data_IF_728293057863
#
_entry.id   IF_728293057863
#
_cell.length_a   1.000
_cell.length_b   1.000
_cell.length_c   1.000
_cell.angle_alpha   90.00
_cell.angle_beta   90.00
_cell.angle_gamma   90.00
#
_symmetry.space_group_name_H-M   'P 1'
#
loop_
_entity.id
_entity.type
_entity.pdbx_description
1 polymer ?
#
# COMPACT_ATOMS: atom_id res chain seq x y z
N UNK A 1 -5.83 -19.72 24.47
CA UNK A 1 -4.37 -18.88 23.93
C UNK A 1 -5.47 -18.05 22.63
N UNK A 2 -4.80 -17.19 22.05
CA UNK A 2 -5.15 -16.19 21.28
C UNK A 2 -4.39 -16.15 20.01
N UNK A 3 -5.54 -16.27 18.53
CA UNK A 3 -4.67 -16.21 17.15
C UNK A 3 -5.92 -15.13 16.89
N UNK A 4 -5.06 -14.01 16.12
CA UNK A 4 -5.39 -13.02 15.22
C UNK A 4 -6.65 -13.66 14.32
N UNK A 5 -7.47 -12.68 14.43
CA UNK A 5 -8.55 -12.64 13.28
C UNK A 5 -8.15 -12.21 12.28
N UNK A 6 -8.66 -12.49 10.47
CA UNK A 6 -8.74 -11.70 9.70
C UNK A 6 -8.90 -9.88 9.74
N UNK A 7 -9.82 -9.43 10.67
CA UNK A 7 -10.31 -8.31 10.76
C UNK A 7 -9.25 -7.62 11.72
N UNK A 8 -8.51 -8.35 12.97
CA UNK A 8 -7.39 -7.92 13.19
C UNK A 8 -6.02 -7.74 12.58
N UNK A 9 -5.99 -8.61 11.40
CA UNK A 9 -5.13 -8.41 10.64
C UNK A 9 -5.07 -7.04 9.86
N UNK A 10 -6.72 -6.81 9.23
CA UNK A 10 -6.63 -5.77 8.63
C UNK A 10 -6.66 -4.20 9.17
N UNK A 11 -7.27 -4.62 10.37
CA UNK A 11 -7.11 -3.14 11.29
C UNK A 11 -5.48 -3.18 12.10
N UNK A 12 -5.21 -3.74 11.23
CA UNK A 12 -3.64 -3.97 12.38
C UNK A 12 -2.67 -2.80 11.67
N UNK A 13 -2.17 -1.77 12.08
CA UNK A 13 -1.17 -0.90 11.29
C UNK A 13 0.33 -1.19 11.09
N UNK A 14 0.31 -2.05 9.96
CA UNK A 14 2.16 -1.91 10.45
C UNK A 14 2.41 -1.30 8.60
N UNK A 15 3.48 -0.17 8.83
CA UNK A 15 3.54 0.63 7.95
C UNK A 15 4.65 -0.32 7.09
N UNK A 16 4.33 -0.33 5.42
CA UNK A 16 5.23 -0.76 4.17
C UNK A 16 6.59 0.00 3.91
N UNK A 17 7.43 -0.81 4.01
CA UNK A 17 8.96 -0.41 3.65
C UNK A 17 9.43 -0.76 2.78
N UNK A 18 9.31 -0.73 1.80
CA UNK A 18 9.93 -0.94 0.35
C UNK A 18 9.28 -1.02 -0.70
N UNK A 19 9.22 -2.02 -1.07
CA UNK A 19 8.28 -2.04 -2.73
C UNK A 19 8.06 -3.38 -2.22
N UNK A 20 6.60 -4.15 -2.85
CA UNK A 20 6.19 -5.81 -2.36
C UNK A 20 5.27 -5.63 -3.71
N UNK A 21 5.53 -7.10 -4.04
CA UNK A 21 4.35 -6.80 -5.45
C UNK A 21 3.95 -8.51 -5.31
N UNK A 22 2.41 -8.63 -5.73
CA UNK A 22 1.65 -9.97 -5.43
C UNK A 22 0.86 -9.72 -7.02
N UNK A 23 0.70 -11.30 -7.50
CA UNK A 23 0.76 -11.74 -8.23
C UNK A 23 -1.32 -11.89 -7.62
N UNK A 24 -2.54 -11.19 -8.28
CA UNK A 24 -3.64 -12.07 -8.20
C UNK A 24 -4.80 -12.33 -8.84
N UNK A 25 -5.26 -13.31 -9.61
CA UNK A 25 -5.81 -13.75 -10.34
C UNK A 25 -7.37 -13.09 -10.01
N UNK A 26 -7.59 -12.01 -10.88
CA UNK A 26 -9.20 -11.62 -10.88
C UNK A 26 -9.40 -12.07 -12.48
N UNK A 27 -10.73 -12.60 -12.11
CA UNK A 27 -11.23 -13.21 -13.16
C UNK A 27 -10.53 -14.18 -14.52
N UNK A 28 -9.38 -14.94 -13.94
CA UNK A 28 -8.42 -15.58 -14.42
C UNK A 28 -7.78 -14.65 -14.76
N UNK A 29 -7.41 -13.46 -15.23
CA UNK A 29 -6.34 -12.39 -15.64
C UNK A 29 -5.07 -12.38 -14.18
N UNK A 30 -3.94 -12.70 -14.18
CA UNK A 30 -3.02 -12.63 -13.14
C UNK A 30 -2.80 -10.99 -13.28
N UNK A 31 -2.91 -10.44 -12.30
CA UNK A 31 -3.45 -8.84 -12.13
C UNK A 31 -1.77 -8.80 -10.62
N UNK A 32 -0.77 -8.03 -11.29
CA UNK A 32 0.51 -7.33 -10.65
C UNK A 32 0.14 -6.16 -9.87
N UNK A 33 0.08 -6.61 -8.42
CA UNK A 33 -0.48 -5.78 -7.48
C UNK A 33 0.86 -5.36 -7.16
N UNK A 34 1.50 -3.66 -7.17
CA UNK A 34 2.40 -3.36 -6.55
C UNK A 34 2.10 -2.60 -5.53
N UNK A 35 2.63 -2.79 -4.12
CA UNK A 35 2.04 -2.24 -3.15
C UNK A 35 3.95 -1.18 -2.87
N UNK A 36 3.60 -0.23 -2.44
CA UNK A 36 4.95 0.76 -2.44
C UNK A 36 4.96 1.63 -1.30
N UNK A 37 5.93 2.28 -0.70
CA UNK A 37 6.02 2.74 0.85
C UNK A 37 5.32 4.28 0.57
N UNK A 38 3.85 4.65 1.37
CA UNK A 38 3.82 6.00 0.75
C UNK A 38 4.58 7.70 1.63
N UNK A 39 5.05 6.88 2.84
CA UNK A 39 5.93 7.70 4.03
C UNK A 39 6.87 8.37 2.97
N UNK A 40 6.82 9.57 3.31
CA UNK A 40 8.30 10.64 2.75
C UNK A 40 9.47 10.19 2.27
N UNK A 41 9.93 9.11 3.25
CA UNK A 41 11.34 8.64 3.20
C UNK A 41 11.19 7.68 2.22
N UNK A 42 10.14 7.02 1.87
CA UNK A 42 9.89 5.83 0.82
C UNK A 42 9.57 6.17 -0.49
N UNK A 43 9.14 7.91 -0.42
CA UNK A 43 8.94 8.13 -1.76
C UNK A 43 10.20 8.17 -2.75
N UNK A 44 10.68 8.19 -2.38
CA UNK A 44 12.46 8.27 -3.68
C UNK A 44 12.40 7.05 -3.99
N UNK A 45 11.67 5.72 -3.71
CA UNK A 45 11.77 4.46 -4.42
C UNK A 45 11.04 4.23 -5.36
N UNK A 46 9.74 5.41 -5.45
CA UNK A 46 8.42 5.19 -6.75
C UNK A 46 9.28 5.18 -7.63
N UNK A 47 9.96 5.76 -8.19
CA UNK A 47 10.51 5.70 -9.25
C UNK A 47 11.09 4.09 -9.74
N UNK A 48 11.30 3.23 -9.24
CA UNK A 48 11.81 1.73 -9.41
C UNK A 48 10.78 0.73 -9.83
N UNK A 49 9.48 1.07 -9.75
CA UNK A 49 8.27 0.64 -10.07
C UNK A 49 6.88 0.99 -10.74
N UNK A 50 7.64 2.18 -11.23
CA UNK A 50 6.79 2.98 -12.17
C UNK A 50 6.98 2.40 -13.54
N UNK A 51 7.69 2.19 -13.76
CA UNK A 51 8.14 1.55 -15.31
C UNK A 51 7.15 0.79 -16.09
N UNK A 52 6.21 0.70 -17.24
CA UNK A 52 5.44 0.13 -17.85
C UNK A 52 3.89 -0.39 -16.88
N UNK A 53 3.46 0.24 -16.01
CA UNK A 53 2.55 0.24 -14.93
C UNK A 53 1.35 0.55 -15.96
N UNK A 54 0.54 -0.18 -15.78
CA UNK A 54 -1.34 -0.27 -16.80
C UNK A 54 -1.83 1.32 -16.12
N UNK A 55 -1.99 0.97 -14.95
CA UNK A 55 -2.62 2.10 -13.91
C UNK A 55 -2.16 2.32 -12.56
N UNK A 56 -2.72 3.56 -11.99
CA UNK A 56 -2.12 3.92 -10.50
C UNK A 56 -3.60 3.84 -9.82
N UNK A 57 -3.56 3.46 -8.25
CA UNK A 57 -4.51 3.40 -7.28
C UNK A 57 -4.03 4.47 -6.48
N UNK A 58 -4.57 5.69 -6.58
CA UNK A 58 -3.93 6.65 -5.73
C UNK A 58 -4.97 6.53 -4.58
N UNK A 59 -4.55 6.29 -3.27
CA UNK A 59 -5.53 6.25 -2.06
C UNK A 59 -5.45 7.43 -1.57
N UNK A 60 -6.16 8.20 -1.01
CA UNK A 60 -6.38 9.23 0.09
C UNK A 60 -7.04 9.17 1.28
N UNK A 61 -6.94 9.44 2.40
CA UNK A 61 -7.72 9.22 3.66
C UNK A 61 -8.58 10.60 3.62
N UNK A 62 -9.70 10.62 3.50
CA UNK A 62 -11.00 11.39 3.48
C UNK A 62 -11.65 12.27 4.60
N UNK A 63 -11.31 11.05 5.84
CA UNK A 63 -11.52 11.50 6.84
C UNK A 63 -10.51 11.95 8.35
N UNK A 64 -9.18 12.60 7.50
CA UNK A 64 -8.04 12.69 7.94
C UNK A 64 -8.03 14.24 7.76
N UNK A 65 -8.81 15.02 6.82
CA UNK A 65 -9.02 16.46 6.84
C UNK A 65 -8.82 17.22 8.04
N UNK A 66 -8.79 17.23 8.79
CA UNK A 66 -8.38 17.84 10.25
C UNK A 66 -7.63 17.54 11.57
N UNK A 67 -6.37 16.69 10.24
CA UNK A 67 -5.17 16.06 10.92
C UNK A 67 -4.16 16.68 10.12
N UNK A 68 -2.51 16.80 11.09
CA UNK A 68 -1.70 17.00 10.36
C UNK A 68 -0.82 15.82 10.34
N UNK A 69 0.38 15.53 8.94
CA UNK A 69 1.30 14.91 8.94
C UNK A 69 2.30 14.16 10.21
N UNK A 70 2.21 13.59 10.52
CA UNK A 70 3.29 13.35 11.20
C UNK A 70 4.86 13.25 11.06
N UNK A 71 5.52 13.63 9.46
CA UNK A 71 6.20 13.87 8.92
C UNK A 71 6.16 15.25 8.26
N UNK A 72 7.32 15.71 9.40
CA UNK A 72 7.74 17.01 8.57
C UNK A 72 8.41 16.99 7.61
#
# INVERSE_FOLDING_TARGET
EYVPTHQDILHCRKATKGISEFVIPINNIPFLFVDVGGQRSQRQKWYQCFDCVTSILFLVSSSEFDQVLLED
#
